data_IF_071478959591
#
_entry.id   IF_071478959591
#
_cell.length_a   1.000
_cell.length_b   1.000
_cell.length_c   1.000
_cell.angle_alpha   90.00
_cell.angle_beta   90.00
_cell.angle_gamma   90.00
#
_symmetry.space_group_name_H-M   'P 1'
#
loop_
_entity.id
_entity.type
_entity.pdbx_description
1 polymer ?
#
# COMPACT_ATOMS: atom_id res chain seq x y z
N UNK A 1 -9.46 22.18 -1.44
CA UNK A 1 -8.00 21.38 -1.83
C UNK A 1 -8.52 20.88 -2.62
N UNK A 2 -8.37 20.73 -4.14
CA UNK A 2 -8.43 19.51 -4.59
C UNK A 2 -7.55 18.51 -4.51
N UNK A 3 -8.11 17.15 -4.60
CA UNK A 3 -6.61 16.13 -4.41
C UNK A 3 -6.87 15.71 -5.68
N UNK A 4 -5.80 15.65 -6.33
CA UNK A 4 -5.36 14.90 -7.89
C UNK A 4 -5.39 13.87 -7.72
N UNK A 5 -6.21 12.88 -8.38
CA UNK A 5 -6.27 11.55 -8.46
C UNK A 5 -4.52 11.08 -9.15
N UNK A 6 -4.50 10.24 -8.03
CA UNK A 6 -3.34 9.40 -8.51
C UNK A 6 -3.73 7.76 -9.43
N UNK A 7 -3.70 7.92 -10.51
CA UNK A 7 -3.81 6.64 -11.48
C UNK A 7 -2.47 5.95 -11.82
N UNK A 8 -2.33 4.60 -11.55
CA UNK A 8 -1.34 3.71 -12.16
C UNK A 8 -1.85 2.79 -12.72
N UNK A 9 -1.90 2.19 -13.86
CA UNK A 9 -1.97 1.26 -14.65
C UNK A 9 -3.19 1.56 -14.91
N UNK A 10 -4.19 2.82 -15.15
CA UNK A 10 -5.57 2.96 -14.78
C UNK A 10 -6.23 2.29 -13.83
N UNK A 11 -5.80 2.42 -12.50
CA UNK A 11 -6.21 1.73 -11.25
C UNK A 11 -6.05 3.00 -10.07
N UNK A 12 -7.13 3.49 -9.36
CA UNK A 12 -7.32 4.62 -8.56
C UNK A 12 -6.49 4.08 -7.44
N UNK A 13 -5.74 4.97 -7.06
CA UNK A 13 -4.70 4.57 -5.48
C UNK A 13 -5.39 5.96 -5.11
N UNK A 14 -6.20 5.82 -4.07
CA UNK A 14 -6.45 6.95 -2.80
C UNK A 14 -5.21 7.32 -2.27
N UNK A 15 -5.64 8.92 -1.55
CA UNK A 15 -4.37 9.64 -1.01
C UNK A 15 -5.02 10.62 0.18
N UNK A 16 -4.88 10.38 0.71
CA UNK A 16 -4.64 11.36 2.09
C UNK A 16 -3.38 12.63 2.09
N UNK A 17 -3.82 13.64 2.76
CA UNK A 17 -2.82 14.40 3.36
C UNK A 17 -2.86 13.93 4.80
N UNK A 18 -1.58 13.84 5.46
CA UNK A 18 -1.16 13.17 6.99
C UNK A 18 -0.13 14.15 7.35
N UNK A 19 0.14 14.81 8.29
CA UNK A 19 1.32 15.54 8.87
C UNK A 19 1.95 16.38 7.53
N UNK A 20 1.35 17.27 7.07
CA UNK A 20 2.00 17.90 5.81
C UNK A 20 2.19 16.91 4.64
N UNK A 21 2.32 15.71 4.36
CA UNK A 21 2.54 14.70 3.67
C UNK A 21 1.47 13.62 2.97
N UNK A 22 1.84 13.14 1.60
CA UNK A 22 1.45 12.54 0.97
C UNK A 22 0.89 11.46 1.76
N UNK A 23 0.16 10.15 2.00
CA UNK A 23 -0.16 9.13 2.30
C UNK A 23 -1.38 8.43 1.52
N UNK A 24 -0.87 7.27 1.26
CA UNK A 24 -1.14 6.37 0.01
C UNK A 24 -2.30 5.13 0.73
N UNK A 25 -3.25 4.70 0.46
CA UNK A 25 -4.06 3.35 0.44
C UNK A 25 -2.73 2.05 0.20
N UNK A 26 -2.30 1.47 1.16
CA UNK A 26 -1.53 0.10 0.90
C UNK A 26 -2.11 -0.81 0.04
N UNK A 27 -3.28 -0.63 0.21
CA UNK A 27 -4.28 -1.86 -0.86
C UNK A 27 -4.08 -1.52 -1.73
N UNK A 28 -4.33 -0.47 -2.02
CA UNK A 28 -4.71 0.35 -3.32
C UNK A 28 -3.68 0.45 -4.25
N UNK A 29 -2.58 0.51 -4.06
CA UNK A 29 -0.54 0.40 -4.25
C UNK A 29 -0.76 -1.21 -4.62
N UNK A 30 -0.41 -1.83 -3.69
CA UNK A 30 -0.50 -3.26 -3.90
C UNK A 30 -1.32 -3.86 -4.85
N UNK A 31 -2.79 -3.31 -5.12
CA UNK A 31 -3.73 -3.87 -5.93
C UNK A 31 -3.01 -3.66 -7.42
N UNK A 32 -2.91 -2.10 -7.80
CA UNK A 32 -2.23 -1.39 -8.87
C UNK A 32 -0.96 -1.85 -9.21
N UNK A 33 -0.22 -2.44 -8.67
CA UNK A 33 1.22 -3.11 -8.65
C UNK A 33 0.84 -4.52 -9.66
N UNK A 34 0.26 -5.70 -8.03
CA UNK A 34 0.08 -7.20 -8.15
C UNK A 34 -1.10 -7.36 -9.20
N UNK A 35 -1.82 -6.55 -9.76
CA UNK A 35 -3.51 -7.05 -10.77
C UNK A 35 -4.13 -8.23 -9.52
N UNK A 36 -3.54 -8.30 -8.54
CA UNK A 36 -4.70 -9.38 -7.24
C UNK A 36 -5.80 -8.95 -6.71
N UNK A 37 -6.62 -9.72 -7.32
CA UNK A 37 -8.22 -9.98 -6.90
C UNK A 37 -8.72 -10.05 -5.65
N UNK A 38 -7.16 -10.23 -4.49
CA UNK A 38 -7.56 -9.74 -2.87
C UNK A 38 -5.82 -9.60 -2.46
N UNK A 39 -6.10 -8.13 -2.14
CA UNK A 39 -4.93 -7.28 -2.29
C UNK A 39 -4.54 -7.29 -0.44
N UNK A 40 -5.71 -7.55 -0.09
CA UNK A 40 -5.20 -7.88 1.56
C UNK A 40 -4.76 -9.47 2.14
N UNK A 41 -5.04 -10.68 0.86
CA UNK A 41 -4.25 -11.36 1.46
C UNK A 41 -2.89 -11.18 0.98
N UNK A 42 -2.73 -11.28 -0.82
CA UNK A 42 -1.30 -10.66 -0.73
C UNK A 42 -0.46 -9.56 -0.10
N UNK A 43 -0.93 -8.92 0.74
CA UNK A 43 0.04 -8.34 1.42
C UNK A 43 0.04 -9.29 3.22
N UNK A 44 -1.18 -10.23 3.79
CA UNK A 44 -0.59 -11.08 4.73
C UNK A 44 0.67 -11.87 4.25
N UNK A 45 0.55 -12.54 2.47
CA UNK A 45 1.80 -13.51 2.46
C UNK A 45 3.14 -12.61 1.83
N UNK A 46 2.94 -11.75 1.42
CA UNK A 46 4.24 -10.84 1.32
C UNK A 46 4.87 -10.55 2.78
N UNK A 47 4.30 -10.04 4.14
CA UNK A 47 4.63 -9.86 4.92
C UNK A 47 4.88 -11.52 5.84
N UNK A 48 4.51 -12.32 5.58
CA UNK A 48 4.86 -13.99 5.69
C UNK A 48 6.66 -14.13 5.54
N UNK A 49 6.53 -13.61 4.47
CA UNK A 49 8.11 -14.21 3.53
C UNK A 49 9.30 -12.88 3.83
N UNK A 50 8.31 -11.85 4.27
CA UNK A 50 9.77 -10.61 4.91
C UNK A 50 9.11 -10.14 6.00
N UNK A 51 9.84 -10.92 7.36
CA UNK A 51 9.91 -10.89 8.56
C UNK A 51 10.73 -9.69 8.93
N UNK A 52 11.20 -8.93 8.11
CA UNK A 52 11.49 -7.39 8.41
C UNK A 52 10.54 -6.48 8.04
N UNK A 53 9.97 -6.56 6.65
CA UNK A 53 8.86 -5.82 6.69
C UNK A 53 7.99 -5.96 7.83
N UNK A 54 7.42 -7.35 8.04
CA UNK A 54 6.41 -7.80 8.94
C UNK A 54 6.89 -7.33 10.24
N UNK A 55 8.01 -7.32 10.77
CA UNK A 55 8.18 -6.44 12.36
C UNK A 55 8.09 -4.82 12.17
N UNK A 56 8.26 -4.14 11.31
CA UNK A 56 7.97 -2.38 11.46
C UNK A 56 6.84 -1.73 10.16
N UNK A 57 6.09 -3.43 10.20
CA UNK A 57 4.71 -3.39 9.77
C UNK A 57 4.07 -2.29 10.24
N UNK A 58 3.97 -1.93 11.54
CA UNK A 58 2.86 -1.18 12.75
C UNK A 58 3.46 0.04 12.55
N UNK A 59 4.81 0.66 11.98
CA UNK A 59 5.49 1.56 12.22
C UNK A 59 5.52 2.45 11.05
N UNK A 60 4.96 1.28 9.50
CA UNK A 60 5.41 2.09 8.35
C UNK A 60 4.15 2.65 8.13
N UNK A 61 3.04 1.34 8.58
CA UNK A 61 1.21 1.31 8.11
C UNK A 61 0.46 2.03 9.24
N UNK A 62 -0.01 3.71 8.95
CA UNK A 62 -0.88 3.90 9.42
C UNK A 62 -1.85 3.92 9.37
N UNK A 63 -3.13 3.49 10.20
CA UNK A 63 -4.61 3.17 10.21
C UNK A 63 -4.99 5.16 9.80
N UNK A 64 -5.79 5.19 8.80
CA UNK A 64 -6.05 6.60 8.36
C UNK A 64 -7.25 6.65 7.95
N UNK A 65 -8.08 8.06 8.08
CA UNK A 65 -9.65 7.31 7.56
C UNK A 65 -9.32 8.05 5.99
N UNK A 66 -9.59 6.94 5.10
CA UNK A 66 -9.75 7.78 3.81
C UNK A 66 -11.40 7.39 3.02
N UNK A 67 -11.88 7.99 1.67
CA UNK A 67 -13.07 7.88 1.33
C UNK A 67 -12.56 6.40 0.50
N UNK A 68 -13.33 5.48 0.78
CA UNK A 68 -13.35 4.48 -0.44
C UNK A 68 -14.49 4.25 -1.27
N UNK A 69 -14.28 3.39 -2.27
CA UNK A 69 -14.74 3.43 -3.46
C UNK A 69 -16.51 3.77 -3.08
N UNK A 70 -16.67 3.49 -2.45
CA UNK A 70 -17.97 3.59 -2.27
C UNK A 70 -18.89 5.03 -1.44
N UNK A 71 -17.73 6.36 -1.80
CA UNK A 71 -17.68 7.32 -0.84
C UNK A 71 -18.25 7.59 0.37
N UNK A 72 -17.81 6.33 1.33
CA UNK A 72 -18.41 6.12 3.18
C UNK A 72 -16.02 6.49 3.05
N UNK A 73 -16.09 7.19 4.67
CA UNK A 73 -15.23 6.97 5.35
C UNK A 73 -14.93 5.87 5.73
N UNK A 74 -13.58 5.48 5.82
CA UNK A 74 -13.17 3.86 6.77
C UNK A 74 -11.27 4.38 6.93
N UNK A 75 -11.55 3.62 8.07
CA UNK A 75 -9.84 3.22 8.17
C UNK A 75 -9.12 2.48 7.50
N UNK A 76 -8.71 2.89 6.36
CA UNK A 76 -7.46 2.19 5.69
C UNK A 76 -5.99 2.19 5.90
N UNK A 77 -5.51 0.95 5.82
CA UNK A 77 -3.94 1.13 6.28
C UNK A 77 -3.20 2.19 4.72
N UNK A 78 -2.84 3.24 5.49
CA UNK A 78 -2.25 3.97 5.07
C UNK A 78 -0.48 4.01 5.21
N UNK A 79 0.38 4.73 3.90
CA UNK A 79 2.20 5.10 4.28
C UNK A 79 2.44 5.86 3.41
N UNK A 80 3.06 6.77 4.07
CA UNK A 80 3.91 7.84 3.22
C UNK A 80 4.51 7.08 2.18
N UNK A 81 5.01 8.04 1.43
CA UNK A 81 6.14 7.91 -0.12
C UNK A 81 7.41 6.72 0.85
N UNK A 82 7.97 6.80 1.84
CA UNK A 82 9.52 6.16 2.17
C UNK A 82 7.97 4.71 2.68
N UNK A 83 7.33 4.66 3.04
CA UNK A 83 7.00 3.39 3.18
C UNK A 83 6.10 2.62 2.14
N UNK A 84 5.51 3.53 1.45
CA UNK A 84 5.17 2.95 0.02
C UNK A 84 6.61 1.83 -0.62
N UNK A 85 7.46 3.01 -1.00
CA UNK A 85 8.59 2.28 -1.07
C UNK A 85 9.43 1.13 -0.76
N UNK A 86 9.20 1.14 0.68
CA UNK A 86 9.57 -0.31 1.13
C UNK A 86 8.81 -1.27 1.17
N UNK A 87 7.31 -1.03 0.79
CA UNK A 87 6.42 -2.25 0.48
C UNK A 87 6.55 -2.90 -1.08
N UNK A 88 7.03 -1.68 -2.05
CA UNK A 88 7.27 -1.94 -2.88
C UNK A 88 8.55 -2.64 -3.32
N UNK A 89 9.67 -2.59 -2.56
CA UNK A 89 10.67 -3.13 -2.64
C UNK A 89 10.96 -4.72 -1.54
N UNK A 90 10.33 -4.67 -1.16
CA UNK A 90 9.31 -6.25 -0.48
C UNK A 90 8.55 -6.92 -1.61
N UNK A 91 8.03 -6.76 -2.66
CA UNK A 91 7.81 -7.46 -4.25
C UNK A 91 8.43 -7.68 -5.00
N UNK A 92 9.73 -6.48 -5.07
CA UNK A 92 10.73 -6.48 -6.33
C UNK A 92 11.73 -8.43 -5.69
N UNK A 93 11.65 -8.41 -4.19
CA UNK A 93 12.76 -9.24 -3.48
C UNK A 93 12.17 -10.36 -4.05
N UNK A 94 10.72 -10.83 -4.50
CA UNK A 94 9.74 -12.15 -4.18
C UNK A 94 10.32 -12.38 -5.72
N UNK A 95 11.14 -11.79 -6.62
CA UNK A 95 10.97 -12.13 -8.28
C UNK A 95 12.50 -12.70 -8.34
N UNK A 96 13.24 -12.35 -7.32
CA UNK A 96 14.15 -12.96 -7.14
C UNK A 96 15.38 -14.49 -6.42
N UNK A 97 14.01 -14.63 -5.85
CA UNK A 97 14.25 -15.91 -4.66
C UNK A 97 14.31 -17.15 -5.90
N UNK A 98 14.03 -17.17 -7.43
CA UNK A 98 13.29 -18.39 -7.90
C UNK A 98 14.34 -18.33 -9.01
N UNK A 99 15.92 -17.92 -8.61
CA UNK A 99 16.98 -18.07 -9.61
C UNK A 99 17.91 -18.55 -8.49
N UNK A 100 18.15 -20.25 -7.72
CA UNK A 100 19.53 -20.32 -7.29
C UNK A 100 18.49 -21.70 -6.84
#
# INVERSE_FOLDING_TARGET
METSIAVFKGKEIRKTIHKNEWWFSVSDVVEALTDSVDPKQYIKKMRQRDPELNSYWGTICTPLEITAPDGKMRETNCANTEGIFRIVQSKADLNQKTLI
#
